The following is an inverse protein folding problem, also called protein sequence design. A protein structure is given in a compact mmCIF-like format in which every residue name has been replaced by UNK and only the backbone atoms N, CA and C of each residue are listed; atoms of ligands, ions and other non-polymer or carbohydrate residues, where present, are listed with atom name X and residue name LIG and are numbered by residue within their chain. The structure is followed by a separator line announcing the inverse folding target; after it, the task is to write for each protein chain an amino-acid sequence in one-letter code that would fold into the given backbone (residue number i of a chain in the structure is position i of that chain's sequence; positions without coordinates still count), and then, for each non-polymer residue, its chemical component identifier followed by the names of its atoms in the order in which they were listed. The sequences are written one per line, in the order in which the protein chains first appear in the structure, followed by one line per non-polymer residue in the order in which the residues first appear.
data_IF_574072473322
#
_entry.id   IF_574072473322
#
_cell.length_a   1.000
_cell.length_b   1.000
_cell.length_c   1.000
_cell.angle_alpha   90.00
_cell.angle_beta   90.00
_cell.angle_gamma   90.00
#
_symmetry.space_group_name_H-M   'P 1'
#
loop_
_entity.id
_entity.type
_entity.pdbx_description
1 polymer ?
#
# COMPACT_ATOMS: atom_id res chain seq x y z
N UNK A 1 -0.53 27.81 37.12
CA UNK A 1 -0.38 28.78 35.43
C UNK A 1 -1.50 28.18 35.12
N UNK A 2 -2.29 28.91 33.79
CA UNK A 2 -3.14 28.26 32.61
C UNK A 2 -2.47 28.82 31.55
N UNK A 3 -2.74 28.33 30.52
CA UNK A 3 -2.58 28.58 29.58
C UNK A 3 -4.00 28.57 28.02
N UNK A 4 -4.16 29.41 27.85
CA UNK A 4 -5.40 29.30 26.94
C UNK A 4 -5.20 29.06 25.59
N UNK A 5 -5.44 28.28 24.50
CA UNK A 5 -5.57 28.21 23.35
C UNK A 5 -6.52 28.69 22.47
N UNK A 6 -7.09 29.69 21.48
CA UNK A 6 -7.78 30.45 20.75
C UNK A 6 -8.14 28.99 19.79
N UNK A 7 -9.21 28.50 19.87
CA UNK A 7 -10.20 27.81 18.43
C UNK A 7 -10.75 28.45 17.49
N UNK A 8 -9.57 28.30 16.67
CA UNK A 8 -10.33 29.17 15.40
C UNK A 8 -11.13 28.25 14.48
N UNK A 9 -11.42 27.35 14.90
CA UNK A 9 -12.41 26.49 13.88
C UNK A 9 -13.57 25.92 14.56
N UNK A 10 -13.90 26.52 16.20
CA UNK A 10 -15.06 26.36 17.07
C UNK A 10 -15.22 26.88 18.01
N UNK A 11 -15.96 27.07 18.95
CA UNK A 11 -16.14 27.81 19.95
C UNK A 11 -15.47 27.82 21.40
N UNK A 12 -15.31 26.32 21.35
CA UNK A 12 -14.60 25.70 22.79
C UNK A 12 -12.83 26.01 22.63
N UNK A 13 -12.40 26.79 23.59
CA UNK A 13 -11.23 26.72 23.46
C UNK A 13 -9.93 25.75 24.54
N UNK A 14 -8.89 25.28 24.03
CA UNK A 14 -8.19 24.55 24.72
C UNK A 14 -7.40 25.51 25.42
N UNK A 15 -6.72 24.65 26.48
CA UNK A 15 -5.93 24.90 27.72
C UNK A 15 -4.67 23.96 28.24
N UNK A 16 -3.64 24.58 28.79
CA UNK A 16 -3.12 23.58 29.54
C UNK A 16 -2.99 24.82 30.32
N UNK A 17 -2.90 23.48 32.08
CA UNK A 17 -2.79 23.32 33.04
C UNK A 17 -1.29 22.97 33.64
N UNK A 18 -0.64 23.78 34.62
CA UNK A 18 0.54 23.60 35.31
C UNK A 18 0.57 23.80 35.95
N UNK A 19 0.85 22.30 37.40
CA UNK A 19 1.01 22.46 38.34
C UNK A 19 2.38 21.31 38.89
N UNK A 20 3.17 21.86 39.18
CA UNK A 20 4.64 20.98 40.03
C UNK A 20 5.02 20.15 38.91
N UNK A 21 5.50 20.75 37.60
CA UNK A 21 6.39 20.60 36.75
C UNK A 21 5.57 19.29 35.95
N UNK A 22 4.38 19.05 35.91
CA UNK A 22 3.21 18.38 35.06
C UNK A 22 2.04 19.38 34.53
N UNK A 23 1.71 19.21 33.49
CA UNK A 23 1.30 19.37 32.45
C UNK A 23 -0.02 18.77 32.17
N UNK A 24 -1.68 19.05 32.60
CA UNK A 24 -2.94 18.72 32.08
C UNK A 24 -2.91 19.64 30.55
N UNK A 25 -3.40 19.20 29.24
CA UNK A 25 -3.95 19.62 28.13
C UNK A 25 -5.21 19.45 27.37
N UNK A 26 -6.24 20.08 27.70
CA UNK A 26 -7.41 20.29 27.30
C UNK A 26 -7.96 20.73 25.80
N UNK A 27 -8.66 19.82 25.06
CA UNK A 27 -8.66 20.29 23.25
C UNK A 27 -10.28 19.98 22.75
N UNK A 28 -10.19 20.19 22.17
CA UNK A 28 -12.33 20.43 21.36
C UNK A 28 -12.04 18.75 21.16
N UNK A 29 -13.36 17.99 21.50
CA UNK A 29 -13.65 16.34 21.00
C UNK A 29 -13.72 16.61 19.54
N UNK A 30 -14.46 17.41 18.63
CA UNK A 30 -14.42 17.18 17.29
C UNK A 30 -13.35 17.33 16.69
N UNK A 31 -12.96 16.39 15.57
CA UNK A 31 -11.38 15.94 15.09
C UNK A 31 -10.93 17.27 14.11
N UNK A 32 -11.60 17.71 13.93
CA UNK A 32 -11.30 19.02 12.79
C UNK A 32 -10.49 19.76 13.42
N UNK A 33 -11.26 20.48 14.38
CA UNK A 33 -11.06 20.92 15.68
C UNK A 33 -9.21 20.72 16.79
N UNK A 34 -9.75 19.63 17.01
CA UNK A 34 -8.97 19.15 17.81
C UNK A 34 -7.32 18.89 17.24
N UNK A 35 -7.56 18.15 15.77
CA UNK A 35 -6.34 17.98 14.84
C UNK A 35 -5.44 19.63 14.95
N UNK A 36 -6.13 20.45 14.55
CA UNK A 36 -5.71 21.82 13.77
C UNK A 36 -4.73 22.38 15.18
N UNK A 37 -5.60 22.55 16.33
CA UNK A 37 -5.41 23.08 17.68
C UNK A 37 -3.97 22.38 18.16
N UNK A 38 -3.94 20.82 17.94
CA UNK A 38 -2.72 20.02 18.35
C UNK A 38 -1.47 20.54 17.45
N UNK A 39 -1.57 20.48 16.08
CA UNK A 39 -0.78 21.40 15.29
C UNK A 39 -0.07 22.28 15.89
N UNK A 40 -1.05 23.23 15.68
CA UNK A 40 -0.90 24.82 15.61
C UNK A 40 -0.41 25.22 16.97
N UNK A 41 -0.85 24.52 18.14
CA UNK A 41 -0.32 25.69 19.36
C UNK A 41 -0.25 24.12 20.48
N UNK A 42 -0.77 23.30 20.62
CA UNK A 42 -0.06 22.07 21.22
C UNK A 42 1.20 21.29 21.12
N UNK A 43 1.51 20.93 19.86
CA UNK A 43 3.11 20.80 19.28
C UNK A 43 3.80 21.80 19.63
N UNK A 44 3.94 22.75 19.06
CA UNK A 44 5.08 24.08 19.57
C UNK A 44 5.26 24.21 20.93
N UNK A 45 3.94 24.26 21.45
CA UNK A 45 3.64 24.23 22.99
C UNK A 45 4.98 23.39 23.73
N UNK A 46 4.91 22.01 23.59
CA UNK A 46 5.38 20.53 23.98
C UNK A 46 6.67 20.87 23.31
N UNK A 47 7.10 21.05 22.05
CA UNK A 47 8.72 21.28 21.50
C UNK A 47 9.36 22.07 22.58
N UNK A 48 9.13 22.97 23.70
CA UNK A 48 10.27 23.89 24.88
C UNK A 48 10.57 22.68 25.82
N UNK A 49 10.04 21.68 25.93
CA UNK A 49 10.57 20.78 26.62
C UNK A 49 10.93 19.75 26.18
N UNK A 50 11.60 19.26 25.20
CA UNK A 50 11.50 18.48 23.69
C UNK A 50 13.22 18.77 23.95
N UNK A 51 14.48 17.74 24.75
CA UNK A 51 15.68 17.86 24.79
C UNK A 51 16.15 16.80 23.54
N UNK A 52 15.55 16.04 22.84
CA UNK A 52 15.82 14.93 22.55
C UNK A 52 14.63 14.81 20.73
N UNK A 53 15.18 14.70 19.94
CA UNK A 53 14.70 14.46 18.93
C UNK A 53 14.32 12.99 18.33
N UNK A 54 12.85 11.98 18.16
CA UNK A 54 12.99 10.86 17.76
C UNK A 54 12.46 10.85 16.59
N UNK A 55 13.45 10.40 15.61
CA UNK A 55 13.18 10.19 13.63
C UNK A 55 13.00 8.49 14.09
N UNK A 56 12.23 8.04 12.75
CA UNK A 56 11.77 7.31 11.91
C UNK A 56 12.09 6.97 11.03
N UNK A 57 12.22 5.79 10.11
CA UNK A 57 12.06 5.44 8.88
C UNK A 57 11.08 4.23 8.57
N UNK A 58 10.35 3.89 7.85
CA UNK A 58 9.70 2.87 7.75
C UNK A 58 9.58 2.13 6.07
N UNK A 59 10.33 1.06 6.45
CA UNK A 59 10.55 0.32 5.01
C UNK A 59 9.57 -0.61 4.95
N UNK A 60 9.22 -0.76 3.59
CA UNK A 60 7.77 -1.25 3.47
C UNK A 60 8.27 -2.50 2.35
N UNK A 61 7.35 -3.53 2.43
CA UNK A 61 7.83 -4.74 1.86
C UNK A 61 6.88 -5.60 1.07
N UNK A 62 7.25 -5.95 -0.44
CA UNK A 62 5.94 -6.96 -0.65
C UNK A 62 6.74 -8.29 -1.19
N UNK A 63 5.68 -9.58 -0.93
CA UNK A 63 6.28 -10.88 -1.29
C UNK A 63 7.06 -11.48 -0.76
N UNK A 64 7.13 -11.27 0.65
CA UNK A 64 7.74 -11.89 1.94
C UNK A 64 7.23 -11.76 2.92
N UNK A 65 6.70 -12.58 3.63
CA UNK A 65 5.90 -13.11 5.06
C UNK A 65 6.70 -11.91 6.27
N UNK A 66 5.95 -12.16 7.36
CA UNK A 66 6.36 -11.37 8.05
C UNK A 66 7.59 -12.02 9.46
N UNK A 67 7.31 -13.52 9.33
CA UNK A 67 7.71 -14.35 10.08
C UNK A 67 9.22 -14.13 9.14
N UNK A 68 8.82 -15.02 7.70
CA UNK A 68 10.43 -14.87 7.12
C UNK A 68 11.58 -13.83 7.23
N UNK A 69 10.23 -12.45 7.24
CA UNK A 69 11.28 -11.12 7.53
C UNK A 69 11.95 -11.23 8.20
N UNK A 70 11.62 -11.28 9.44
CA UNK A 70 11.85 -10.85 11.21
C UNK A 70 13.47 -12.51 11.45
N UNK A 71 13.04 -13.16 10.61
CA UNK A 71 13.92 -14.00 10.81
C UNK A 71 15.62 -13.61 9.92
N UNK A 72 15.19 -13.11 9.15
CA UNK A 72 16.33 -12.48 8.01
C UNK A 72 16.80 -11.46 8.75
N UNK A 73 16.43 -10.69 9.81
CA UNK A 73 16.87 -9.65 10.63
C UNK A 73 17.03 -9.70 12.28
N UNK A 74 16.66 -11.27 12.94
CA UNK A 74 16.68 -11.38 14.15
C UNK A 74 18.34 -11.41 15.01
N UNK A 75 19.20 -10.82 14.13
CA UNK A 75 20.44 -10.51 14.86
C UNK A 75 20.01 -8.91 15.26
N UNK A 76 19.79 -8.28 14.29
CA UNK A 76 19.56 -6.66 14.48
C UNK A 76 18.38 -6.82 15.56
N UNK A 77 17.25 -7.42 15.84
CA UNK A 77 16.28 -7.15 16.45
C UNK A 77 16.55 -7.05 17.84
N UNK A 78 17.65 -8.40 17.95
CA UNK A 78 18.08 -9.25 19.33
C UNK A 78 18.69 -8.12 20.01
N UNK A 79 19.44 -7.46 19.04
CA UNK A 79 20.84 -7.11 19.58
C UNK A 79 20.49 -5.23 19.62
N UNK A 80 19.20 -4.73 19.12
CA UNK A 80 18.89 -4.10 19.01
C UNK A 80 18.79 -2.59 20.59
N UNK A 81 19.21 -1.46 20.43
CA UNK A 81 18.89 -0.67 21.81
C UNK A 81 18.62 0.81 21.24
N UNK A 82 19.48 1.30 20.47
CA UNK A 82 19.05 2.69 19.61
C UNK A 82 19.80 2.79 18.59
N UNK A 83 19.41 2.81 16.93
CA UNK A 83 17.60 2.62 17.35
C UNK A 83 17.04 1.53 17.38
N UNK A 84 16.29 1.18 17.67
CA UNK A 84 14.68 0.12 17.82
C UNK A 84 14.48 -0.47 16.44
N UNK A 85 14.06 -1.22 16.20
CA UNK A 85 13.55 -1.79 15.17
C UNK A 85 11.85 -2.70 15.33
N UNK A 86 11.02 -2.39 14.56
CA UNK A 86 9.72 -3.08 14.73
C UNK A 86 9.00 -3.73 13.55
N UNK A 87 8.65 -4.71 13.72
CA UNK A 87 8.36 -5.31 12.46
C UNK A 87 6.16 -5.32 12.43
N UNK A 88 5.42 -5.42 11.59
CA UNK A 88 4.54 -5.00 11.40
C UNK A 88 3.56 -5.33 10.03
N UNK A 89 3.02 -6.45 10.38
CA UNK A 89 2.37 -7.07 9.29
C UNK A 89 1.06 -6.31 9.05
N UNK A 90 0.49 -5.98 7.40
CA UNK A 90 -0.52 -5.96 7.21
C UNK A 90 -1.18 -6.74 5.71
N UNK A 91 -2.38 -6.83 5.32
CA UNK A 91 -2.71 -7.95 4.49
C UNK A 91 -1.88 -7.65 3.27
N UNK A 92 -1.05 -8.77 2.74
CA UNK A 92 -0.35 -8.77 1.42
C UNK A 92 1.22 -7.77 1.50
N UNK A 93 1.56 -7.23 2.86
CA UNK A 93 2.57 -6.22 3.07
C UNK A 93 2.99 -6.62 3.83
N UNK A 94 4.40 -6.27 4.59
CA UNK A 94 5.10 -6.60 5.56
C UNK A 94 5.84 -4.98 5.86
N UNK A 95 5.54 -4.15 6.85
CA UNK A 95 6.86 -2.95 7.09
C UNK A 95 7.57 -3.22 8.17
N UNK A 96 8.69 -2.84 8.65
CA UNK A 96 9.91 -2.77 9.53
C UNK A 96 9.83 -1.11 9.47
N UNK A 97 9.80 -0.27 10.81
CA UNK A 97 9.82 0.89 11.68
C UNK A 97 11.29 0.68 12.57
N UNK A 98 11.91 1.45 11.87
CA UNK A 98 13.59 1.63 12.32
C UNK A 98 13.24 3.38 12.85
N UNK A 99 13.22 3.13 14.57
CA UNK A 99 13.50 4.31 15.21
C UNK A 99 14.34 4.86 16.17
N UNK A 100 15.15 6.14 16.08
CA UNK A 100 16.07 6.48 17.03
C UNK A 100 15.80 7.67 17.79
N UNK A 101 16.14 7.70 19.11
CA UNK A 101 16.36 9.32 19.86
C UNK A 101 17.62 9.79 20.04
N UNK A 102 18.05 10.94 19.29
CA UNK A 102 19.11 11.38 19.39
C UNK A 102 18.62 13.34 19.95
N UNK A 103 19.67 13.89 19.94
CA UNK A 103 19.94 15.26 20.45
C UNK A 103 19.07 16.01 19.55
N UNK A 104 20.07 15.94 18.00
CA UNK A 104 19.61 15.85 16.39
C UNK A 104 18.88 15.36 15.65
N UNK A 105 18.04 15.37 14.79
CA UNK A 105 17.48 14.81 13.40
C UNK A 105 18.32 14.00 12.73
N UNK A 106 19.67 14.98 12.61
CA UNK A 106 21.37 14.34 11.83
C UNK A 106 21.55 13.48 12.14
N UNK A 107 21.63 12.99 13.74
CA UNK A 107 22.39 12.51 14.50
C UNK A 107 21.25 10.60 14.48
N UNK A 108 20.39 11.34 14.59
CA UNK A 108 18.85 10.23 14.44
C UNK A 108 18.83 9.56 13.37
N UNK A 109 18.92 10.02 11.82
CA UNK A 109 18.40 10.02 10.55
C UNK A 109 19.98 9.00 10.45
N UNK A 110 21.47 9.50 10.87
CA UNK A 110 22.68 8.43 10.52
C UNK A 110 22.79 7.24 11.29
N UNK A 111 21.87 7.33 12.68
CA UNK A 111 21.65 5.90 13.20
C UNK A 111 20.92 4.90 12.51
N UNK A 112 20.03 5.21 12.05
CA UNK A 112 18.77 4.86 10.89
C UNK A 112 19.69 4.51 10.04
N UNK A 113 19.96 5.40 9.33
CA UNK A 113 20.28 5.03 7.54
C UNK A 113 21.69 3.79 8.17
N UNK A 114 22.56 3.39 8.87
CA UNK A 114 23.00 2.43 9.42
C UNK A 114 22.47 1.25 9.30
N UNK A 115 21.36 1.08 9.90
CA UNK A 115 20.03 -0.50 9.88
C UNK A 115 19.84 -0.56 9.01
N UNK A 116 19.17 0.59 8.27
CA UNK A 116 18.43 0.40 7.31
C UNK A 116 19.75 0.54 5.43
N UNK A 117 20.54 0.46 5.83
CA UNK A 117 21.82 -0.04 4.76
C UNK A 117 21.90 -1.69 5.03
N UNK A 118 22.09 -2.03 6.20
CA UNK A 118 22.37 -3.12 6.81
C UNK A 118 20.51 -4.26 6.39
N UNK A 119 19.61 -3.46 6.59
CA UNK A 119 18.20 -3.91 6.08
C UNK A 119 18.22 -4.64 4.51
N UNK A 120 18.68 -2.94 3.95
CA UNK A 120 18.74 -3.16 2.38
C UNK A 120 19.58 -4.32 2.07
N UNK A 121 21.00 -4.60 2.42
CA UNK A 121 22.32 -5.36 2.08
C UNK A 121 21.34 -7.09 1.70
N UNK A 122 20.65 -7.20 2.82
CA UNK A 122 19.28 -8.87 3.28
C UNK A 122 18.54 -8.42 2.21
N UNK A 123 17.73 -7.81 2.05
CA UNK A 123 15.96 -7.85 1.72
C UNK A 123 15.82 -6.98 0.24
N UNK A 124 16.82 -6.38 -0.06
CA UNK A 124 16.50 -5.23 -0.67
C UNK A 124 15.61 -5.58 -2.12
N UNK A 125 15.55 -7.13 -2.86
CA UNK A 125 14.49 -7.19 -3.86
C UNK A 125 12.87 -6.93 -3.18
N UNK A 126 12.82 -7.32 -1.51
CA UNK A 126 11.31 -7.61 -1.49
C UNK A 126 11.20 -5.80 -0.95
N UNK A 127 12.17 -5.25 -0.67
CA UNK A 127 11.62 -3.28 -0.49
C UNK A 127 11.23 -2.46 -1.70
N UNK A 128 9.91 -2.05 -1.59
CA UNK A 128 9.53 -1.42 -2.56
C UNK A 128 9.06 -0.15 -2.04
N UNK A 129 9.66 0.50 -0.54
CA UNK A 129 9.17 2.05 -0.27
C UNK A 129 10.13 2.37 0.99
N UNK A 130 11.30 3.14 0.79
CA UNK A 130 12.05 3.41 2.63
C UNK A 130 11.25 4.44 3.09
N UNK A 131 10.27 5.00 2.55
CA UNK A 131 9.68 6.38 3.12
C UNK A 131 8.40 6.14 3.47
N UNK A 132 7.71 4.51 3.44
CA UNK A 132 6.32 4.24 3.75
C UNK A 132 5.13 4.65 3.17
N UNK A 133 5.33 5.18 1.78
CA UNK A 133 5.01 5.55 0.37
C UNK A 133 3.56 3.77 0.41
N UNK A 134 2.62 3.82 -0.22
CA UNK A 134 1.77 2.74 -0.62
C UNK A 134 2.23 2.37 -1.81
N UNK A 135 2.02 0.67 -1.85
CA UNK A 135 2.05 0.16 -3.10
C UNK A 135 1.56 0.87 -4.61
N UNK A 136 0.43 1.09 -4.39
CA UNK A 136 -0.19 2.26 -5.31
C UNK A 136 0.67 3.48 -6.02
N UNK A 137 1.36 4.03 -4.77
CA UNK A 137 1.52 5.22 -5.56
C UNK A 137 2.93 5.07 -5.88
N UNK A 138 3.82 3.85 -5.33
CA UNK A 138 5.28 3.96 -6.13
C UNK A 138 4.81 2.98 -7.27
N UNK A 139 3.96 2.24 -7.61
CA UNK A 139 3.78 1.58 -8.94
C UNK A 139 3.36 2.61 -9.81
N UNK A 140 2.60 3.19 -9.83
CA UNK A 140 1.48 4.71 -10.52
C UNK A 140 3.10 5.66 -10.51
N UNK A 141 3.83 6.53 -9.61
CA UNK A 141 4.65 6.69 -9.93
C UNK A 141 5.98 6.14 -10.94
N UNK A 142 6.03 5.14 -10.59
CA UNK A 142 7.14 4.58 -11.41
C UNK A 142 6.68 4.44 -13.37
N UNK A 143 5.42 3.88 -13.71
CA UNK A 143 4.51 4.42 -14.70
C UNK A 143 4.91 5.36 -15.11
N UNK A 144 4.62 6.19 -14.53
CA UNK A 144 4.31 7.91 -14.84
C UNK A 144 5.71 8.52 -15.50
N UNK A 145 6.88 8.39 -14.03
CA UNK A 145 8.13 8.48 -14.38
C UNK A 145 9.05 8.11 -15.77
N UNK A 146 8.32 6.72 -15.81
CA UNK A 146 8.91 5.85 -17.52
C UNK A 146 8.01 5.99 -18.72
N UNK A 147 6.95 6.79 -18.75
CA UNK A 147 5.79 6.53 -19.63
C UNK A 147 5.19 5.17 -20.04
N UNK A 148 5.43 4.64 -19.22
CA UNK A 148 4.50 3.20 -19.24
C UNK A 148 3.37 3.24 -19.21
N UNK A 149 2.54 3.12 -20.23
CA UNK A 149 0.96 3.26 -20.71
C UNK A 149 0.56 1.67 -19.91
N UNK A 150 -0.65 1.59 -18.98
CA UNK A 150 -1.63 0.28 -18.45
C UNK A 150 -2.76 0.75 -18.74
N UNK A 151 -3.05 -0.52 -18.85
CA UNK A 151 -4.75 -0.96 -18.55
C UNK A 151 -4.95 -2.33 -18.23
N UNK A 152 -6.36 -1.98 -17.52
CA UNK A 152 -6.86 -3.29 -16.87
C UNK A 152 -7.89 -3.92 -17.73
N UNK A 153 -8.25 -4.70 -17.39
CA UNK A 153 -9.94 -5.68 -17.32
C UNK A 153 -10.01 -6.57 -16.35
N UNK A 154 -11.05 -6.02 -14.91
CA UNK A 154 -11.83 -6.88 -14.39
C UNK A 154 -13.09 -7.65 -14.61
N UNK A 155 -13.16 -8.92 -13.61
CA UNK A 155 -13.99 -9.72 -13.37
C UNK A 155 -14.76 -9.07 -12.08
N UNK A 156 -14.73 -10.29 -11.33
CA UNK A 156 -14.88 -10.40 -9.66
C UNK A 156 -14.31 -9.37 -8.83
N UNK A 157 -13.32 -8.07 -9.09
CA UNK A 157 -12.90 -7.33 -8.57
C UNK A 157 -13.58 -5.71 -9.19
N UNK A 158 -14.80 -6.01 -10.08
CA UNK A 158 -15.74 -5.18 -10.80
C UNK A 158 -15.21 -4.04 -10.57
N UNK A 159 -14.02 -3.51 -11.12
CA UNK A 159 -13.14 -2.05 -11.74
C UNK A 159 -12.85 -1.89 -10.14
N UNK A 160 -12.18 -2.20 -8.50
CA UNK A 160 -11.61 -2.18 -7.79
C UNK A 160 -10.31 -1.91 -8.30
N UNK A 161 -8.85 -2.67 -8.66
CA UNK A 161 -8.28 -2.13 -9.34
C UNK A 161 -7.44 -1.04 -9.99
N UNK A 162 -8.61 -0.80 -11.26
CA UNK A 162 -8.86 0.69 -11.97
C UNK A 162 -8.99 1.70 -10.79
N UNK A 163 -9.97 1.71 -9.82
CA UNK A 163 -10.41 2.67 -9.45
C UNK A 163 -9.48 2.87 -7.81
N UNK A 164 -8.41 1.76 -7.60
CA UNK A 164 -7.65 1.95 -6.71
C UNK A 164 -5.90 2.56 -7.24
N UNK A 165 -5.69 2.49 -8.61
CA UNK A 165 -4.87 2.79 -9.98
C UNK A 165 -5.22 4.69 -9.71
N UNK A 166 -6.24 4.60 -10.36
CA UNK A 166 -6.73 6.26 -10.35
C UNK A 166 -7.05 7.07 -9.63
N UNK A 167 -6.51 6.91 -8.30
CA UNK A 167 -6.18 7.02 -6.88
C UNK A 167 -4.92 8.14 -7.21
N UNK A 168 -4.41 7.37 -7.78
CA UNK A 168 -2.76 7.88 -8.07
C UNK A 168 -3.06 9.65 -8.48
N UNK A 169 -2.54 10.45 -8.51
CA UNK A 169 -2.29 11.98 -8.80
C UNK A 169 -1.23 12.00 -9.99
N UNK A 170 -2.02 11.90 -11.20
CA UNK A 170 -1.21 12.12 -12.38
C UNK A 170 -1.34 10.87 -13.32
N UNK A 171 -2.19 9.90 -13.09
CA UNK A 171 -1.91 8.53 -13.22
C UNK A 171 -2.37 8.28 -14.86
N UNK A 172 -3.35 9.44 -15.21
CA UNK A 172 -4.31 9.82 -16.61
C UNK A 172 -3.29 10.04 -17.61
N UNK A 173 -1.73 10.51 -17.13
CA UNK A 173 -0.73 10.35 -18.59
C UNK A 173 -0.53 8.89 -19.14
N UNK A 174 -0.37 7.75 -18.61
CA UNK A 174 -0.34 6.70 -18.45
C UNK A 174 -1.59 5.43 -18.53
N UNK A 175 -2.59 5.75 -17.75
CA UNK A 175 -3.41 4.80 -17.58
C UNK A 175 -4.39 4.91 -18.90
N UNK A 176 -4.81 4.34 -19.90
CA UNK A 176 -5.19 5.06 -20.89
C UNK A 176 -6.59 4.10 -20.76
N UNK A 177 -6.96 2.62 -19.95
CA UNK A 177 -8.77 2.04 -19.82
C UNK A 177 -8.61 1.38 -18.83
N UNK A 178 -9.69 0.85 -18.25
CA UNK A 178 -10.36 0.10 -17.20
C UNK A 178 -11.58 -0.39 -17.66
N UNK A 179 -12.04 -2.16 -18.09
CA UNK A 179 -12.64 -2.68 -18.45
C UNK A 179 -13.48 -3.63 -17.43
N UNK A 180 -14.23 -3.26 -17.11
CA UNK A 180 -15.19 -4.37 -16.16
C UNK A 180 -15.96 -5.59 -16.82
N UNK A 181 -14.89 -6.56 -17.38
CA UNK A 181 -15.80 -7.69 -18.43
C UNK A 181 -16.49 -8.44 -17.43
N UNK A 182 -17.45 -8.65 -16.84
CA UNK A 182 -18.13 -9.33 -15.58
C UNK A 182 -18.78 -10.63 -15.74
N UNK A 183 -19.62 -10.58 -17.12
CA UNK A 183 -20.00 -12.37 -17.86
C UNK A 183 -18.95 -12.42 -18.79
N UNK A 184 -19.16 -13.41 -18.85
CA UNK A 184 -19.42 -14.12 -20.65
C UNK A 184 -19.17 -14.14 -21.57
N UNK A 185 -20.25 -13.20 -21.90
CA UNK A 185 -20.57 -12.42 -23.27
C UNK A 185 -19.48 -11.25 -23.04
N UNK A 186 -19.77 -10.44 -21.60
CA UNK A 186 -18.61 -9.03 -22.08
C UNK A 186 -16.91 -9.61 -22.40
N UNK A 187 -16.82 -10.43 -22.02
CA UNK A 187 -15.60 -11.35 -22.18
C UNK A 187 -15.05 -11.58 -23.75
N UNK A 188 -16.24 -12.29 -24.04
CA UNK A 188 -16.26 -12.36 -25.58
C UNK A 188 -16.32 -11.46 -26.65
N UNK A 189 -17.08 -10.59 -25.92
CA UNK A 189 -17.13 -8.93 -26.91
C UNK A 189 -16.86 -7.98 -26.84
N UNK A 190 -15.84 -7.77 -25.45
CA UNK A 190 -14.49 -6.99 -25.66
C UNK A 190 -13.57 -7.28 -25.83
N UNK A 191 -13.62 -8.75 -25.12
CA UNK A 191 -11.60 -9.13 -24.75
C UNK A 191 -11.39 -10.37 -25.99
N UNK A 192 -12.53 -10.67 -26.83
CA UNK A 192 -12.63 -12.23 -27.74
C UNK A 192 -12.23 -13.21 -27.15
N UNK A 193 -12.44 -12.93 -25.99
CA UNK A 193 -12.37 -14.61 -24.78
C UNK A 193 -12.96 -15.52 -26.11
N UNK A 194 -12.36 -17.05 -26.19
CA UNK A 194 -12.77 -17.84 -27.17
C UNK A 194 -14.38 -18.46 -26.37
N UNK A 195 -15.38 -18.77 -26.70
CA UNK A 195 -16.32 -19.18 -25.63
C UNK A 195 -16.01 -20.80 -25.60
N UNK A 196 -15.48 -21.68 -26.45
CA UNK A 196 -14.91 -23.20 -26.06
C UNK A 196 -13.98 -22.89 -25.11
N UNK A 197 -12.85 -21.95 -24.60
CA UNK A 197 -12.55 -21.95 -23.60
C UNK A 197 -12.96 -21.72 -22.57
N UNK A 198 -14.03 -21.33 -22.43
CA UNK A 198 -14.93 -20.53 -21.34
C UNK A 198 -15.79 -21.99 -20.82
N UNK A 199 -16.09 -22.89 -21.79
CA UNK A 199 -16.88 -23.90 -22.00
C UNK A 199 -16.31 -25.18 -21.39
N UNK A 200 -15.15 -25.20 -21.60
CA UNK A 200 -13.82 -26.09 -21.06
C UNK A 200 -13.51 -25.91 -19.82
N UNK A 201 -12.90 -24.69 -19.35
CA UNK A 201 -11.92 -24.82 -18.87
C UNK A 201 -12.79 -23.42 -17.58
N UNK A 202 -13.44 -23.42 -17.48
CA UNK A 202 -14.59 -22.51 -17.06
C UNK A 202 -14.01 -20.98 -16.95
N UNK A 203 -15.13 -19.93 -16.90
CA UNK A 203 -14.81 -18.23 -16.61
C UNK A 203 -13.85 -18.07 -15.69
N UNK A 204 -13.35 -18.67 -14.94
CA UNK A 204 -12.27 -17.78 -13.98
C UNK A 204 -10.76 -19.35 -14.10
N UNK A 205 -10.56 -19.46 -15.13
CA UNK A 205 -8.96 -20.56 -15.46
C UNK A 205 -7.97 -19.68 -16.34
N UNK A 206 -6.66 -20.13 -15.49
CA UNK A 206 -5.90 -19.30 -16.43
C UNK A 206 -5.69 -19.21 -18.06
N UNK A 207 -6.32 -20.07 -18.58
CA UNK A 207 -6.54 -19.86 -19.84
C UNK A 207 -7.20 -18.57 -20.29
N UNK A 208 -8.55 -18.45 -19.25
CA UNK A 208 -9.63 -17.55 -19.70
C UNK A 208 -8.97 -16.23 -18.99
N UNK A 209 -7.85 -16.18 -18.08
CA UNK A 209 -6.78 -15.29 -17.73
C UNK A 209 -6.13 -14.19 -18.84
N UNK A 210 -5.65 -15.64 -19.47
CA UNK A 210 -4.76 -15.47 -20.24
C UNK A 210 -5.19 -14.96 -21.94
N UNK A 211 -6.57 -15.57 -22.44
CA UNK A 211 -7.21 -14.61 -23.43
C UNK A 211 -7.84 -13.27 -23.20
N UNK A 212 -7.97 -13.06 -21.88
CA UNK A 212 -8.17 -12.04 -21.41
C UNK A 212 -7.02 -10.42 -21.54
N UNK A 213 -5.95 -11.17 -20.73
CA UNK A 213 -4.94 -10.05 -21.17
C UNK A 213 -4.39 -9.53 -22.52
N UNK A 214 -4.29 -10.55 -23.02
CA UNK A 214 -3.84 -10.64 -25.11
C UNK A 214 -4.89 -10.04 -25.11
N UNK A 215 -6.11 -10.67 -25.35
CA UNK A 215 -7.46 -9.67 -25.86
C UNK A 215 -7.51 -8.01 -25.74
N UNK A 216 -7.33 -7.63 -24.22
CA UNK A 216 -6.68 -6.15 -23.83
C UNK A 216 -5.79 -5.71 -24.32
N UNK A 217 -4.83 -6.58 -24.51
CA UNK A 217 -3.21 -5.61 -25.39
C UNK A 217 -3.99 -5.52 -26.54
N UNK A 218 -4.45 -6.75 -27.66
CA UNK A 218 -5.22 -6.36 -29.17
C UNK A 218 -5.75 -5.20 -28.60
N UNK A 219 -6.67 -4.78 -28.20
CA UNK A 219 -7.43 -3.51 -27.93
C UNK A 219 -7.13 -2.40 -27.74
N UNK A 220 -6.22 -2.27 -26.75
CA UNK A 220 -4.78 -0.70 -26.51
C UNK A 220 -4.16 -0.55 -26.67
N UNK A 221 -3.20 -1.48 -27.14
CA UNK A 221 -1.83 -1.35 -27.16
C UNK A 221 -0.86 -0.65 -26.15
N UNK A 222 -1.40 -0.83 -24.88
CA UNK A 222 -0.60 -0.73 -23.77
C UNK A 222 0.72 -1.50 -23.64
N UNK A 223 1.15 -0.79 -23.19
CA UNK A 223 2.86 -1.83 -23.26
C UNK A 223 2.77 -2.47 -21.41
N UNK A 224 1.50 -2.74 -20.52
CA UNK A 224 1.31 -3.10 -19.41
C UNK A 224 -0.19 -3.56 -19.65
N UNK A 225 -0.55 -4.58 -19.62
CA UNK A 225 -1.70 -5.11 -19.51
C UNK A 225 -1.71 -6.41 -18.38
N UNK A 226 -3.46 -5.57 -17.56
CA UNK A 226 -3.35 -6.85 -16.22
C UNK A 226 -4.94 -7.17 -16.76
N UNK A 227 -5.23 -8.53 -16.37
CA UNK A 227 -6.66 -8.84 -16.56
C UNK A 227 -6.85 -9.74 -14.73
N UNK A 228 -7.77 -9.94 -14.45
CA UNK A 228 -8.47 -10.13 -13.17
C UNK A 228 -9.70 -11.30 -13.15
N UNK A 229 -9.86 -12.28 -13.26
CA UNK A 229 -10.90 -13.26 -13.17
C UNK A 229 -10.71 -14.37 -11.94
N UNK A 230 -12.15 -14.49 -11.55
CA UNK A 230 -11.90 -15.33 -10.02
C UNK A 230 -13.19 -15.26 -8.86
N UNK A 231 -13.68 -15.93 -8.23
CA UNK A 231 -14.71 -15.87 -7.30
C UNK A 231 -14.59 -15.25 -6.02
N UNK A 232 -15.25 -14.01 -6.15
CA UNK A 232 -15.19 -13.18 -4.98
C UNK A 232 -16.16 -13.49 -4.14
N UNK A 233 -16.94 -14.66 -4.15
CA UNK A 233 -17.73 -15.34 -2.97
C UNK A 233 -19.30 -14.12 -2.95
N UNK A 234 -19.88 -14.37 -1.63
CA UNK A 234 -19.54 -15.71 -1.03
C UNK A 234 -19.88 -16.86 -1.30
N UNK A 235 -20.92 -17.08 -2.74
CA UNK A 235 -20.81 -18.56 -3.00
C UNK A 235 -20.14 -18.94 -4.38
N UNK A 236 -20.23 -19.86 -4.97
CA UNK A 236 -19.58 -20.51 -6.00
C UNK A 236 -17.99 -21.25 -5.93
N UNK A 237 -17.70 -21.07 -4.76
CA UNK A 237 -16.34 -21.94 -4.78
C UNK A 237 -16.64 -23.55 -4.68
N UNK A 238 -15.33 -23.88 -5.18
CA UNK A 238 -15.19 -25.59 -5.12
C UNK A 238 -13.96 -26.15 -4.21
N UNK A 239 -14.09 -26.93 -4.10
CA UNK A 239 -12.52 -27.30 -2.90
C UNK A 239 -11.32 -26.73 -4.00
N UNK A 240 -11.27 -27.46 -5.24
CA UNK A 240 -9.85 -26.70 -6.17
C UNK A 240 -10.10 -25.52 -6.42
N UNK A 241 -10.96 -24.92 -6.14
CA UNK A 241 -11.02 -23.35 -6.39
C UNK A 241 -12.01 -22.81 -5.54
N UNK A 242 -11.62 -22.37 -3.95
CA UNK A 242 -12.42 -21.95 -2.99
C UNK A 242 -12.89 -20.42 -3.51
N UNK A 243 -13.57 -19.85 -2.64
CA UNK A 243 -13.70 -18.34 -2.87
C UNK A 243 -12.95 -17.77 -2.52
N UNK A 244 -12.62 -16.46 -3.07
CA UNK A 244 -11.56 -15.85 -2.90
C UNK A 244 -10.28 -16.31 -3.64
N UNK A 245 -10.27 -17.25 -3.87
CA UNK A 245 -9.09 -17.85 -5.59
C UNK A 245 -9.48 -16.84 -6.64
N UNK A 246 -8.57 -16.27 -7.29
CA UNK A 246 -8.67 -15.40 -8.41
C UNK A 246 -7.49 -15.59 -9.30
N UNK A 247 -7.28 -15.71 -10.75
CA UNK A 247 -6.30 -16.06 -12.06
C UNK A 247 -5.86 -14.55 -12.14
N UNK A 248 -4.50 -13.73 -12.17
CA UNK A 248 -4.32 -12.76 -12.26
C UNK A 248 -3.37 -12.79 -13.75
N UNK A 249 -4.07 -12.46 -15.00
CA UNK A 249 -3.27 -12.23 -16.27
C UNK A 249 -2.30 -11.15 -16.16
N UNK A 250 -0.90 -10.86 -16.55
CA UNK A 250 -0.18 -9.49 -16.43
C UNK A 250 0.64 -10.43 -18.28
N UNK A 251 0.99 -8.93 -18.58
CA UNK A 251 1.33 -8.87 -20.14
C UNK A 251 2.16 -7.58 -19.75
N UNK A 252 3.75 -7.59 -20.23
CA UNK A 252 4.53 -6.31 -20.24
C UNK A 252 5.04 -6.66 -21.65
N UNK A 253 5.09 -5.78 -22.72
CA UNK A 253 5.57 -6.00 -23.92
C UNK A 253 5.24 -7.70 -24.71
N UNK A 254 6.32 -8.04 -24.76
CA UNK A 254 6.01 -9.10 -25.13
C UNK A 254 5.77 -10.75 -24.70
N UNK A 255 6.13 -10.26 -23.16
CA UNK A 255 6.15 -11.32 -22.45
C UNK A 255 4.54 -11.29 -21.67
N UNK A 256 3.64 -12.69 -21.45
CA UNK A 256 2.48 -12.61 -20.42
C UNK A 256 3.04 -13.83 -19.75
N UNK A 257 1.59 -13.96 -18.52
CA UNK A 257 2.13 -14.89 -17.25
C UNK A 257 0.28 -14.85 -16.82
N UNK A 258 0.28 -15.55 -16.51
CA UNK A 258 -1.37 -15.97 -15.40
C UNK A 258 -0.21 -16.29 -13.85
N UNK A 259 -1.13 -15.55 -12.83
CA UNK A 259 -0.61 -16.17 -11.60
C UNK A 259 -2.09 -16.80 -10.80
N UNK A 260 -1.85 -17.56 -10.18
CA UNK A 260 -2.97 -18.06 -9.11
C UNK A 260 -2.95 -17.16 -7.93
N UNK A 261 -3.95 -16.46 -7.32
CA UNK A 261 -3.92 -16.01 -5.89
C UNK A 261 -5.23 -16.60 -5.04
N UNK A 262 -4.94 -17.51 -4.07
CA UNK A 262 -5.98 -17.31 -3.19
C UNK A 262 -6.03 -16.59 -1.96
N UNK A 263 -7.52 -15.49 -2.42
CA UNK A 263 -7.55 -14.79 -0.78
C UNK A 263 -7.84 -15.52 0.35
N UNK A 264 -7.54 -15.19 1.37
CA UNK A 264 -7.58 -15.38 2.79
C UNK A 264 -9.48 -15.44 3.27
N UNK A 265 -9.96 -16.15 3.61
CA UNK A 265 -11.17 -16.14 4.09
C UNK A 265 -10.84 -14.98 5.69
#
# INVERSE_FOLDING_TARGET
RAIVFDNDKGTAPGFVLEHKNKYAIAMPGPPREMVRMFQQKVKPFLKQFQNETICYRTLRFFGKGESSLETEILDLIDNQTDPTIATYAKEGECSIRIASKRKTEKEAYRAIDEIVSEIKNRLSEYIFSYDNEELVDVVGKKLIDNNITISCCESCTGGMFAGTLTSVSGISKVFDRGLTTYTEKAKIQELGVSPVTIEEKTVYSSEVAMEMVEGLHRKTGSDVCISITGIAGPEGGRDDFPVGSAYIGFRYKEKSSVTRINGRN
#
